data_IF_195801406459
#
_entry.id   IF_195801406459
#
_cell.length_a   1.000
_cell.length_b   1.000
_cell.length_c   1.000
_cell.angle_alpha   90.00
_cell.angle_beta   90.00
_cell.angle_gamma   90.00
#
_symmetry.space_group_name_H-M   'P 1'
#
loop_
_entity.id
_entity.type
_entity.pdbx_description
1 polymer ?
#
# COMPACT_ATOMS: atom_id res chain seq x y z
N UNK A 1 -14.43 -40.63 -38.86
CA UNK A 1 -13.32 -39.74 -39.16
C UNK A 1 -12.71 -39.05 -38.32
N UNK A 2 -12.37 -40.04 -37.12
CA UNK A 2 -11.62 -39.04 -36.14
C UNK A 2 -10.02 -38.80 -36.19
N UNK A 3 -9.71 -39.46 -36.86
CA UNK A 3 -8.04 -38.98 -37.28
C UNK A 3 -8.35 -37.39 -38.18
N UNK A 4 -9.09 -37.62 -38.50
CA UNK A 4 -9.15 -35.82 -39.62
C UNK A 4 -9.63 -34.99 -38.87
N UNK A 5 -10.44 -35.34 -37.44
CA UNK A 5 -10.68 -33.82 -36.60
C UNK A 5 -9.78 -33.61 -35.46
N UNK A 6 -8.76 -34.75 -35.40
CA UNK A 6 -7.94 -34.48 -34.01
C UNK A 6 -6.67 -33.54 -34.66
N UNK A 7 -6.32 -33.74 -35.95
CA UNK A 7 -5.31 -33.22 -37.23
C UNK A 7 -6.11 -31.86 -37.33
N UNK A 8 -7.38 -31.65 -37.38
CA UNK A 8 -8.00 -30.33 -37.40
C UNK A 8 -7.70 -29.13 -36.16
N UNK A 9 -7.70 -30.17 -35.17
CA UNK A 9 -8.41 -29.56 -33.99
C UNK A 9 -6.68 -29.04 -33.35
N UNK A 10 -5.05 -29.39 -33.53
CA UNK A 10 -4.68 -29.53 -33.15
C UNK A 10 -3.46 -28.45 -33.96
N UNK A 11 -3.89 -28.23 -35.14
CA UNK A 11 -3.53 -27.20 -36.22
C UNK A 11 -4.13 -25.88 -36.00
N UNK A 12 -5.60 -25.98 -35.84
CA UNK A 12 -6.13 -24.64 -35.39
C UNK A 12 -5.45 -24.51 -33.59
N UNK A 13 -5.28 -25.26 -32.88
CA UNK A 13 -4.39 -24.77 -31.63
C UNK A 13 -3.09 -24.34 -31.87
N UNK A 14 -2.17 -25.11 -32.79
CA UNK A 14 -0.90 -24.06 -33.38
C UNK A 14 -1.11 -22.82 -34.15
N UNK A 15 -2.04 -23.04 -35.09
CA UNK A 15 -2.28 -21.41 -35.23
C UNK A 15 -2.49 -20.47 -34.63
N UNK A 16 -3.17 -20.61 -33.53
CA UNK A 16 -4.00 -19.99 -32.24
C UNK A 16 -2.75 -19.42 -31.64
N UNK A 17 -1.88 -20.54 -30.55
CA UNK A 17 -0.37 -20.04 -30.54
C UNK A 17 0.26 -19.26 -31.12
N UNK A 18 0.59 -19.28 -32.20
CA UNK A 18 1.43 -18.52 -32.92
C UNK A 18 0.94 -17.25 -33.28
N UNK A 19 -0.45 -17.10 -33.60
CA UNK A 19 -0.91 -15.90 -33.40
C UNK A 19 -0.86 -14.66 -31.96
N UNK A 20 -0.58 -15.45 -31.05
CA UNK A 20 -0.35 -14.84 -29.35
C UNK A 20 0.81 -14.50 -29.49
N UNK A 21 1.24 -15.14 -29.77
CA UNK A 21 3.28 -14.81 -29.78
C UNK A 21 3.76 -13.70 -30.86
N UNK A 22 2.78 -13.71 -31.65
CA UNK A 22 2.76 -13.04 -32.53
C UNK A 22 2.35 -11.05 -31.96
N UNK A 23 1.47 -11.37 -31.29
CA UNK A 23 0.72 -9.76 -30.51
C UNK A 23 2.34 -9.66 -29.36
N UNK A 24 2.27 -10.69 -28.92
CA UNK A 24 3.42 -10.49 -28.10
C UNK A 24 4.49 -9.88 -28.06
N UNK A 25 5.19 -10.78 -29.45
CA UNK A 25 6.20 -9.58 -30.10
C UNK A 25 6.02 -8.34 -30.65
N UNK A 26 5.02 -7.78 -30.79
CA UNK A 26 4.46 -6.53 -31.37
C UNK A 26 4.66 -5.58 -30.40
N UNK A 27 4.54 -5.86 -29.18
CA UNK A 27 4.01 -5.17 -27.90
C UNK A 27 6.12 -4.85 -26.97
N UNK A 28 6.37 -5.55 -27.70
CA UNK A 28 8.09 -5.44 -27.15
C UNK A 28 9.23 -5.32 -27.83
N UNK A 29 10.09 -4.11 -27.39
CA UNK A 29 11.11 -3.67 -28.80
C UNK A 29 11.72 -4.70 -29.23
N UNK A 30 12.39 -4.84 -30.72
CA UNK A 30 12.86 -5.14 -31.62
C UNK A 30 13.92 -6.16 -30.61
N UNK A 31 15.00 -5.24 -29.44
CA UNK A 31 15.94 -6.13 -28.64
C UNK A 31 15.75 -7.32 -28.67
N UNK A 32 14.20 -7.27 -27.58
CA UNK A 32 14.04 -8.44 -26.75
C UNK A 32 13.18 -9.56 -27.85
N UNK A 33 12.86 -8.86 -29.23
CA UNK A 33 12.18 -10.47 -29.77
C UNK A 33 13.17 -10.86 -31.16
N UNK A 34 14.13 -10.69 -31.24
CA UNK A 34 15.23 -10.28 -32.40
C UNK A 34 14.48 -12.42 -32.79
N UNK A 35 14.94 -13.53 -32.17
CA UNK A 35 14.61 -14.45 -32.70
C UNK A 35 12.93 -14.69 -32.17
N UNK A 36 12.93 -15.86 -33.89
CA UNK A 36 11.14 -15.78 -33.33
C UNK A 36 10.60 -17.20 -33.16
N UNK A 37 11.73 -18.05 -32.39
CA UNK A 37 11.23 -19.39 -31.63
C UNK A 37 10.59 -18.65 -30.20
N UNK A 38 9.32 -19.55 -29.93
CA UNK A 38 8.52 -19.58 -28.68
C UNK A 38 9.48 -19.57 -27.65
N UNK A 39 10.42 -20.07 -27.40
CA UNK A 39 11.70 -19.74 -25.88
C UNK A 39 12.00 -18.36 -25.74
N UNK A 40 12.55 -18.21 -27.04
CA UNK A 40 13.14 -16.24 -26.92
C UNK A 40 12.24 -15.46 -27.04
N UNK A 41 10.52 -15.64 -27.28
CA UNK A 41 9.85 -14.81 -27.13
C UNK A 41 9.42 -14.26 -26.31
N UNK A 42 9.18 -15.33 -25.45
CA UNK A 42 8.21 -15.10 -24.18
C UNK A 42 9.91 -15.03 -22.98
N UNK A 43 10.72 -15.34 -23.25
CA UNK A 43 12.02 -15.07 -22.08
C UNK A 43 12.48 -13.38 -22.95
N UNK A 44 12.26 -12.99 -23.99
CA UNK A 44 12.77 -11.65 -24.16
C UNK A 44 11.10 -10.70 -23.36
N UNK A 45 9.83 -11.28 -23.33
CA UNK A 45 8.90 -10.96 -22.41
C UNK A 45 9.19 -10.45 -21.05
N UNK A 46 9.23 -11.59 -20.75
CA UNK A 46 10.11 -12.11 -19.13
C UNK A 46 10.91 -10.65 -18.84
N UNK A 47 12.13 -10.51 -19.87
CA UNK A 47 13.12 -10.02 -19.61
C UNK A 47 12.95 -7.94 -19.54
N UNK A 48 11.87 -7.81 -20.56
CA UNK A 48 11.36 -6.82 -21.32
C UNK A 48 10.21 -5.92 -19.91
N UNK A 49 9.75 -7.00 -19.15
CA UNK A 49 8.97 -6.52 -18.12
C UNK A 49 9.54 -5.85 -16.76
N UNK A 50 10.49 -6.94 -16.35
CA UNK A 50 11.51 -6.83 -15.35
C UNK A 50 12.06 -5.15 -15.35
N UNK A 51 13.00 -5.26 -17.13
CA UNK A 51 13.61 -3.76 -17.50
C UNK A 51 12.52 -3.05 -16.62
N UNK A 52 10.92 -2.77 -17.66
CA UNK A 52 10.01 -2.24 -17.13
C UNK A 52 10.15 -1.82 -15.76
N UNK A 53 9.98 -2.83 -15.27
CA UNK A 53 9.55 -2.84 -13.30
C UNK A 53 10.61 -2.13 -12.20
N UNK A 54 11.98 -2.30 -12.91
CA UNK A 54 13.32 -1.86 -12.53
C UNK A 54 13.16 -0.22 -12.99
N UNK A 55 12.76 0.24 -14.21
CA UNK A 55 12.85 1.26 -14.49
C UNK A 55 11.78 2.65 -14.17
N UNK A 56 10.57 1.74 -14.00
CA UNK A 56 9.61 2.29 -12.74
C UNK A 56 9.71 2.66 -11.12
N UNK A 57 10.40 1.71 -10.41
CA UNK A 57 11.25 2.06 -9.20
C UNK A 57 12.27 2.55 -9.32
N UNK A 58 12.99 2.66 -10.60
CA UNK A 58 14.53 3.69 -10.27
C UNK A 58 13.74 5.58 -10.58
N UNK A 59 12.02 5.38 -11.47
CA UNK A 59 11.79 6.45 -11.39
C UNK A 59 10.88 7.37 -10.37
N UNK A 60 10.73 6.54 -9.66
CA UNK A 60 9.59 6.45 -8.58
C UNK A 60 10.65 7.24 -7.16
N UNK A 61 12.13 6.38 -7.14
CA UNK A 61 13.00 6.92 -6.03
C UNK A 61 13.33 8.48 -6.53
N UNK A 62 13.43 8.51 -7.95
CA UNK A 62 13.87 9.85 -8.40
C UNK A 62 13.50 11.03 -8.48
N UNK A 63 11.98 10.68 -8.31
CA UNK A 63 10.79 11.70 -8.27
C UNK A 63 10.81 11.92 -6.78
N UNK A 64 11.04 10.89 -5.64
CA UNK A 64 11.13 11.57 -4.39
C UNK A 64 12.35 12.23 -3.70
N UNK A 65 13.59 11.76 -4.45
CA UNK A 65 14.50 12.79 -4.55
C UNK A 65 14.75 14.27 -5.57
N UNK A 66 13.85 14.36 -6.68
CA UNK A 66 14.03 15.64 -7.13
C UNK A 66 13.12 16.54 -6.47
N UNK A 67 11.80 15.89 -5.67
CA UNK A 67 10.76 16.74 -4.70
C UNK A 67 11.60 16.79 -3.75
N UNK A 68 12.68 16.44 -3.10
CA UNK A 68 13.39 17.60 -1.68
C UNK A 68 13.90 18.88 -2.26
N UNK A 69 13.93 19.12 -3.64
CA UNK A 69 14.73 20.25 -4.03
C UNK A 69 13.62 21.72 -4.44
N UNK A 70 12.67 21.41 -4.21
CA UNK A 70 11.48 22.32 -4.22
C UNK A 70 10.78 22.48 -2.67
N UNK A 71 11.46 23.68 -2.26
CA UNK A 71 10.26 24.38 -0.69
C UNK A 71 9.35 23.57 -0.66
N UNK A 72 9.04 23.27 0.68
CA UNK A 72 7.38 22.98 1.68
C UNK A 72 7.26 21.82 1.76
N UNK A 73 7.66 21.16 2.85
CA UNK A 73 7.50 19.38 3.17
C UNK A 73 7.19 18.38 2.33
N UNK A 74 8.58 17.27 2.69
CA UNK A 74 8.64 16.12 1.71
C UNK A 74 6.95 15.39 1.50
N UNK A 75 6.42 14.79 1.27
CA UNK A 75 5.36 13.47 1.53
C UNK A 75 6.17 12.62 2.55
N UNK A 76 5.38 12.15 3.47
CA UNK A 76 6.22 10.95 3.92
C UNK A 76 6.65 9.77 3.11
N UNK A 77 8.00 9.15 3.61
CA UNK A 77 8.48 8.02 2.36
C UNK A 77 7.94 7.37 2.52
N UNK A 78 6.56 7.11 3.24
CA UNK A 78 5.35 5.84 2.78
C UNK A 78 4.41 6.44 2.04
N UNK A 79 4.32 7.28 1.76
CA UNK A 79 2.93 7.99 0.95
C UNK A 79 2.28 7.36 0.24
N UNK A 80 3.09 6.63 -0.82
CA UNK A 80 2.52 5.25 -2.03
C UNK A 80 2.21 3.81 -0.97
N UNK A 81 2.93 3.67 0.32
CA UNK A 81 2.40 2.48 0.88
C UNK A 81 0.74 2.52 1.09
N UNK A 82 0.10 3.33 1.25
CA UNK A 82 -1.05 2.92 1.27
C UNK A 82 -2.00 3.20 -0.17
N UNK A 83 -2.77 2.43 -0.57
CA UNK A 83 -3.38 2.47 -1.54
C UNK A 83 -4.85 3.75 -1.40
N UNK A 84 -5.24 3.70 -0.01
CA UNK A 84 -6.18 4.38 0.23
C UNK A 84 -6.29 4.47 1.55
N UNK A 85 -5.58 5.52 2.49
CA UNK A 85 -5.43 5.77 3.71
C UNK A 85 -6.67 6.16 4.43
N UNK A 86 -7.43 5.42 5.28
CA UNK A 86 -8.62 5.78 6.36
C UNK A 86 -8.76 6.70 7.19
N UNK A 87 -7.31 6.81 7.89
CA UNK A 87 -6.92 8.14 8.66
C UNK A 87 -5.55 8.37 8.53
N UNK A 88 -5.49 9.93 7.69
CA UNK A 88 -4.03 10.13 7.38
C UNK A 88 -3.71 11.17 8.75
N UNK A 89 -2.52 11.96 8.88
CA UNK A 89 -2.74 12.77 9.49
C UNK A 89 -1.42 13.48 8.41
N UNK A 90 -2.20 14.27 7.74
CA UNK A 90 -1.64 15.84 7.03
C UNK A 90 -1.63 17.05 7.87
N UNK A 91 -0.31 18.03 8.14
CA UNK A 91 -0.24 18.18 8.87
C UNK A 91 -0.40 19.87 8.24
N UNK A 92 -1.78 20.18 8.74
CA UNK A 92 -2.69 21.90 8.31
C UNK A 92 -1.89 23.15 8.07
N UNK A 93 -1.30 22.78 6.46
CA UNK A 93 -1.11 24.16 6.19
C UNK A 93 -2.10 24.67 5.81
N UNK A 94 -2.40 25.60 6.42
CA UNK A 94 -3.14 27.21 6.05
C UNK A 94 -2.44 27.68 5.69
N UNK A 95 -2.14 28.60 4.47
CA UNK A 95 -2.57 30.03 4.04
C UNK A 95 -3.17 30.32 3.33
N UNK A 96 -3.58 31.71 3.78
CA UNK A 96 -4.96 32.41 3.81
C UNK A 96 -4.89 33.68 2.60
N UNK A 97 -5.31 33.87 2.06
CA UNK A 97 -5.67 35.15 1.08
C UNK A 97 -7.06 35.82 1.61
N UNK A 98 -6.75 37.25 2.18
CA UNK A 98 -8.01 38.15 2.40
C UNK A 98 -9.14 37.88 2.88
N UNK A 99 -10.14 38.68 3.94
CA UNK A 99 -9.66 39.95 4.61
C UNK A 99 -10.52 39.75 5.99
N UNK A 100 -9.53 40.81 7.53
CA UNK A 100 -10.16 41.69 7.25
C UNK A 100 -11.28 42.29 8.78
N UNK A 101 -10.84 42.50 9.65
CA UNK A 101 -10.97 42.88 11.30
C UNK A 101 -12.57 42.08 11.98
N UNK A 102 -12.11 41.93 13.21
CA UNK A 102 -13.06 41.98 14.61
C UNK A 102 -12.75 41.40 15.87
N UNK A 103 -12.72 41.44 16.87
CA UNK A 103 -12.30 41.11 18.24
C UNK A 103 -13.13 40.13 18.68
N UNK A 104 -12.64 39.05 19.18
CA UNK A 104 -12.69 38.96 20.67
C UNK A 104 -12.34 37.02 21.29
N UNK A 105 -12.37 37.67 22.74
CA UNK A 105 -11.56 36.33 23.22
C UNK A 105 -11.94 35.17 23.42
N UNK A 106 -11.35 33.78 24.14
CA UNK A 106 -11.66 32.82 24.74
C UNK A 106 -12.10 31.95 23.87
N UNK A 107 -10.79 31.12 23.17
CA UNK A 107 -10.68 29.49 23.99
C UNK A 107 -9.03 28.71 24.06
N UNK A 108 -9.03 28.79 25.00
CA UNK A 108 -7.40 28.07 25.53
C UNK A 108 -7.74 27.04 25.08
N UNK A 109 -7.58 26.11 24.20
CA UNK A 109 -7.24 24.35 24.25
C UNK A 109 -5.35 24.19 23.66
N UNK A 110 -5.06 23.87 24.26
CA UNK A 110 -3.57 23.68 24.13
C UNK A 110 -3.36 22.73 22.83
N UNK A 111 -2.73 23.00 21.73
CA UNK A 111 -2.79 22.41 20.55
C UNK A 111 -1.13 21.34 20.98
N UNK A 112 -1.60 20.10 21.78
CA UNK A 112 -0.95 18.68 21.49
C UNK A 112 -1.53 18.21 20.37
N UNK A 113 -1.55 18.31 18.91
CA UNK A 113 -1.81 17.51 18.02
C UNK A 113 -0.63 16.21 17.81
N UNK A 114 -0.76 15.68 18.71
CA UNK A 114 0.56 14.32 18.24
C UNK A 114 -0.06 13.67 17.31
N UNK A 115 0.55 13.77 16.62
CA UNK A 115 0.07 13.10 15.34
C UNK A 115 0.27 11.27 15.51
N UNK A 116 -0.39 10.83 15.68
CA UNK A 116 -1.04 9.38 16.18
C UNK A 116 -0.37 8.35 15.32
N UNK A 117 -0.87 7.82 14.23
CA UNK A 117 -0.89 7.02 12.87
C UNK A 117 -1.01 6.68 12.24
N UNK A 118 -0.86 6.63 11.06
CA UNK A 118 -1.45 6.48 9.68
C UNK A 118 -2.02 5.09 9.62
N UNK A 119 -3.47 4.97 9.18
CA UNK A 119 -3.84 3.25 9.22
C UNK A 119 -4.75 3.30 7.65
N UNK A 120 -4.57 2.17 7.33
CA UNK A 120 -4.87 1.77 5.75
C UNK A 120 -5.70 0.13 6.47
N UNK A 121 -6.92 -0.26 5.75
CA UNK A 121 -7.15 -1.35 6.34
C UNK A 121 -8.04 -1.11 4.93
N UNK A 122 -7.87 -2.49 4.55
CA UNK A 122 -8.41 -3.35 3.16
C UNK A 122 -9.13 -4.69 3.43
N UNK A 123 -10.34 -4.86 3.52
CA UNK A 123 -11.12 -5.89 3.45
C UNK A 123 -11.44 -6.88 2.59
N UNK A 124 -11.01 -8.44 2.50
CA UNK A 124 -11.60 -9.31 1.96
C UNK A 124 -12.22 -10.42 2.69
N UNK A 125 -13.78 -10.56 2.32
CA UNK A 125 -14.68 -11.33 2.52
C UNK A 125 -14.53 -11.26 4.03
N UNK A 126 -14.09 -12.28 4.71
CA UNK A 126 -13.77 -12.71 6.54
C UNK A 126 -12.19 -11.91 7.06
N UNK A 127 -11.38 -11.54 6.28
CA UNK A 127 -9.92 -11.17 6.34
C UNK A 127 -9.78 -9.63 6.05
N UNK A 128 -9.07 -8.98 7.38
CA UNK A 128 -8.96 -7.17 6.51
C UNK A 128 -7.11 -7.69 6.89
N UNK A 129 -6.53 -6.80 6.11
CA UNK A 129 -5.22 -6.42 6.18
C UNK A 129 -5.00 -4.88 6.64
N UNK A 130 -4.50 -4.80 8.11
CA UNK A 130 -4.55 -3.50 8.52
C UNK A 130 -2.94 -3.46 8.29
N UNK A 131 -3.04 -1.90 7.96
CA UNK A 131 -0.85 -1.47 7.45
C UNK A 131 -1.20 -0.21 8.59
N UNK A 132 -0.25 -0.05 9.62
CA UNK A 132 0.07 1.18 10.62
C UNK A 132 1.23 1.43 10.41
N UNK A 133 1.41 2.79 10.33
CA UNK A 133 2.18 3.41 10.02
C UNK A 133 2.58 4.70 11.19
N UNK A 134 4.27 4.16 11.84
CA UNK A 134 3.69 4.59 13.15
C UNK A 134 5.25 6.52 13.05
N UNK A 135 5.08 7.01 13.48
CA UNK A 135 6.18 8.05 13.15
C UNK A 135 7.45 8.08 14.23
N UNK A 136 7.32 7.40 15.39
CA UNK A 136 7.63 7.43 16.55
C UNK A 136 8.04 5.92 17.36
N UNK A 137 8.71 5.23 16.96
CA UNK A 137 8.56 3.59 17.85
C UNK A 137 9.19 3.48 19.33
N UNK A 138 8.27 3.44 20.05
CA UNK A 138 8.44 3.59 21.93
C UNK A 138 8.56 1.85 21.72
N UNK A 139 9.28 1.90 23.01
CA UNK A 139 9.45 0.59 23.97
C UNK A 139 8.11 -0.10 24.39
N UNK A 140 8.23 -2.07 23.91
CA UNK A 140 6.94 -2.62 23.81
C UNK A 140 5.30 -1.79 23.06
N UNK A 141 6.03 -1.17 22.52
CA UNK A 141 4.78 -0.66 21.62
C UNK A 141 3.90 -2.00 20.80
N UNK A 142 5.14 -3.21 20.12
CA UNK A 142 4.29 -3.94 19.35
C UNK A 142 3.71 -5.15 20.29
N UNK A 143 3.91 -5.41 21.36
CA UNK A 143 3.75 -5.99 22.40
C UNK A 143 2.16 -5.82 22.85
N UNK A 144 2.04 -4.32 23.17
CA UNK A 144 0.52 -3.27 23.11
C UNK A 144 -0.39 -3.37 22.05
N UNK A 145 0.27 -3.61 20.68
CA UNK A 145 -0.60 -3.41 19.74
C UNK A 145 -1.07 -4.73 19.58
N UNK A 146 -0.40 -5.98 19.67
CA UNK A 146 -0.73 -7.35 19.42
C UNK A 146 -1.69 -7.60 20.83
N UNK A 147 -1.33 -7.52 21.68
CA UNK A 147 -2.30 -7.32 23.07
C UNK A 147 -3.64 -6.65 22.80
N UNK A 148 -3.60 -5.27 21.80
CA UNK A 148 -4.74 -4.42 21.59
C UNK A 148 -5.88 -5.32 20.04
N UNK A 149 -4.99 -5.82 19.42
CA UNK A 149 -5.59 -6.53 18.22
C UNK A 149 -6.55 -7.70 18.71
N UNK A 150 -5.92 -8.00 19.78
CA UNK A 150 -6.05 -9.53 21.00
C UNK A 150 -8.19 -9.16 21.33
N UNK A 151 -7.77 -7.93 22.17
CA UNK A 151 -9.37 -7.65 22.99
C UNK A 151 -10.06 -6.83 21.98
N UNK A 152 -10.06 -6.69 20.49
CA UNK A 152 -10.71 -6.38 19.58
C UNK A 152 -10.99 -7.38 19.13
N UNK A 153 -10.78 -8.48 19.54
CA UNK A 153 -11.27 -9.62 19.14
C UNK A 153 -10.99 -10.06 17.16
N UNK A 154 -9.73 -9.27 17.11
CA UNK A 154 -9.24 -9.59 15.68
C UNK A 154 -7.76 -10.59 15.73
N UNK A 155 -8.07 -11.81 15.56
CA UNK A 155 -6.89 -12.44 15.46
C UNK A 155 -5.89 -12.59 14.74
N UNK A 156 -4.61 -11.84 14.72
CA UNK A 156 -3.53 -11.93 13.70
C UNK A 156 -3.30 -12.83 13.38
N UNK A 157 -3.39 -13.32 12.37
CA UNK A 157 -3.23 -14.29 11.50
C UNK A 157 -1.88 -13.81 10.84
N UNK A 158 -1.28 -13.01 10.12
CA UNK A 158 0.20 -12.91 9.62
C UNK A 158 0.51 -11.01 10.30
N UNK A 159 1.80 -11.20 10.90
CA UNK A 159 2.66 -9.57 11.33
C UNK A 159 3.64 -9.46 10.41
N UNK A 160 4.31 -8.75 9.86
CA UNK A 160 5.45 -7.82 8.97
C UNK A 160 5.32 -6.62 9.85
N UNK A 161 7.11 -6.28 10.66
CA UNK A 161 7.35 -5.19 10.82
C UNK A 161 8.94 -4.78 10.42
N UNK A 162 8.13 -3.70 9.70
CA UNK A 162 9.02 -2.90 8.84
C UNK A 162 9.72 -1.57 9.84
N UNK A 163 10.94 -1.63 9.92
CA UNK A 163 11.38 -0.30 10.32
C UNK A 163 12.40 0.40 9.90
N UNK A 164 12.12 1.71 9.35
CA UNK A 164 13.14 2.73 8.80
C UNK A 164 13.18 3.86 9.76
N UNK A 165 14.37 4.31 10.37
CA UNK A 165 14.97 5.10 11.38
C UNK A 165 13.62 4.86 12.57
N UNK A 166 13.30 6.36 13.09
CA UNK A 166 12.64 6.48 14.10
C UNK A 166 11.10 6.05 13.87
N UNK A 167 10.77 5.44 12.50
CA UNK A 167 9.62 5.02 12.11
C UNK A 167 9.38 3.32 12.23
N UNK A 168 8.10 3.19 12.31
CA UNK A 168 7.51 1.80 12.20
C UNK A 168 6.53 1.54 11.34
N UNK A 169 6.36 0.65 10.47
CA UNK A 169 4.95 0.25 9.87
C UNK A 169 4.89 -1.48 10.49
N UNK A 170 3.53 -1.17 10.73
CA UNK A 170 3.28 -2.67 10.78
C UNK A 170 1.72 -3.03 9.73
N UNK A 171 2.31 -4.24 9.10
CA UNK A 171 1.36 -4.67 8.03
C UNK A 171 0.95 -6.36 8.88
N UNK A 172 -0.63 -6.20 9.16
CA UNK A 172 -1.30 -7.07 9.93
C UNK A 172 -2.50 -8.14 8.45
N UNK A 173 -2.09 -9.58 8.56
CA UNK A 173 -3.46 -9.95 8.27
C UNK A 173 -4.35 -10.24 9.56
N UNK A 174 -5.43 -9.90 9.45
CA UNK A 174 -6.38 -10.30 10.53
C UNK A 174 -7.86 -10.91 10.12
N UNK A 175 -8.03 -12.18 10.81
CA UNK A 175 -9.69 -12.64 11.07
C UNK A 175 -10.85 -11.80 11.25
N UNK A 176 -11.49 -11.54 10.73
CA UNK A 176 -13.16 -10.89 11.08
C UNK A 176 -14.08 -12.28 11.07
N UNK A 177 -13.76 -12.31 12.43
CA UNK A 177 -15.10 -13.37 12.43
C UNK A 177 -16.21 -12.99 12.56
N UNK A 178 -17.45 -13.77 12.97
CA UNK A 178 -19.05 -13.26 12.83
C UNK A 178 -18.97 -13.16 14.42
N UNK A 179 -18.81 -13.04 15.07
CA UNK A 179 -18.36 -12.70 16.71
C UNK A 179 -17.59 -11.59 16.84
N UNK A 180 -16.52 -11.19 16.04
CA UNK A 180 -16.22 -9.78 16.06
C UNK A 180 -17.45 -8.35 16.15
N UNK A 181 -17.37 -6.74 16.81
CA UNK A 181 -18.01 -6.13 16.77
C UNK A 181 -17.84 -5.13 15.97
N UNK A 182 -16.85 -5.14 15.05
CA UNK A 182 -16.27 -4.58 14.12
C UNK A 182 -16.13 -5.10 12.57
N UNK A 183 -17.44 -4.56 11.90
CA UNK A 183 -17.84 -5.57 10.50
C UNK A 183 -17.06 -4.79 9.43
N UNK A 184 -17.29 -3.56 9.74
CA UNK A 184 -17.02 -2.84 8.39
C UNK A 184 -15.35 -2.41 8.69
N UNK A 185 -15.06 -1.94 7.11
CA UNK A 185 -13.65 -1.35 6.99
C UNK A 185 -13.17 0.10 8.01
N UNK A 186 -14.41 1.13 7.83
CA UNK A 186 -14.02 2.16 8.84
C UNK A 186 -14.07 1.99 10.21
N UNK A 187 -15.23 1.07 10.67
CA UNK A 187 -14.96 0.74 11.66
C UNK A 187 -13.67 0.13 12.48
N UNK A 188 -13.16 -1.01 12.17
CA UNK A 188 -11.72 -1.38 12.47
C UNK A 188 -10.96 -0.40 12.18
N UNK A 189 -10.99 0.66 11.04
CA UNK A 189 -9.59 1.70 11.20
C UNK A 189 -9.54 2.69 12.09
N UNK A 190 -11.07 2.88 12.63
CA UNK A 190 -11.30 3.78 13.56
C UNK A 190 -10.89 3.20 15.12
N UNK A 191 -11.37 2.05 15.20
CA UNK A 191 -11.00 1.86 16.72
C UNK A 191 -9.13 1.39 16.45
N UNK A 192 -9.00 0.60 15.35
CA UNK A 192 -7.13 0.89 15.63
C UNK A 192 -6.84 2.08 15.76
N UNK A 193 -7.35 3.20 14.88
CA UNK A 193 -6.98 4.48 15.32
C UNK A 193 -6.61 5.08 17.02
N UNK A 194 -7.78 5.10 17.09
CA UNK A 194 -7.74 5.23 18.65
C UNK A 194 -7.06 4.13 19.25
N UNK A 195 -7.20 2.99 19.38
CA UNK A 195 -5.89 2.03 20.15
C UNK A 195 -4.40 2.75 20.05
N UNK A 196 -4.56 2.68 19.04
CA UNK A 196 -2.97 3.96 18.53
C UNK A 196 -2.69 4.48 19.37
N UNK A 197 -3.87 5.80 19.46
CA UNK A 197 -3.37 6.94 20.24
C UNK A 197 -3.25 6.45 22.02
N UNK A 198 -4.28 5.42 22.49
CA UNK A 198 -4.02 4.86 23.72
C UNK A 198 -2.47 4.48 23.72
N UNK A 199 -1.79 3.66 23.06
CA UNK A 199 -0.43 2.92 23.41
C UNK A 199 0.32 4.05 23.20
N UNK A 200 0.15 5.39 22.68
CA UNK A 200 1.38 6.51 22.86
C UNK A 200 1.02 7.54 23.80
N UNK A 201 0.06 7.70 24.18
CA UNK A 201 -0.33 7.68 25.87
C UNK A 201 0.42 7.56 26.35
N UNK A 202 0.29 6.01 27.07
CA UNK A 202 1.00 5.47 28.23
C UNK A 202 1.97 5.48 27.82
N UNK A 203 2.56 5.96 26.67
CA UNK A 203 4.41 6.05 26.51
C UNK A 203 4.92 7.71 27.08
N UNK A 204 4.48 8.24 27.42
CA UNK A 204 4.75 9.28 28.08
C UNK A 204 4.62 9.33 30.01
#
# INVERSE_FOLDING_TARGET
SQRMTHIAVERNRRRVMNDYLGVLRSLMPPSYAQRGDQASIVGGAINYVKELEQLVQFLESHKQVLKQNSYNSPPPLFANFFTFPQYSTRLTGHNNNIAVTGQDQYSRTSEKGSTIADVEVTQIESHANVKILVSRKQPKQLLKLVAGFYSLGLPILHLNVTTVDQMVLYSLSVKVGDDCQLNTVDEIATTVHEMMGKIQEEAI
#
